data_IF_091633503671
#
_entry.id   IF_091633503671
#
_cell.length_a   1.000
_cell.length_b   1.000
_cell.length_c   1.000
_cell.angle_alpha   90.00
_cell.angle_beta   90.00
_cell.angle_gamma   90.00
#
_symmetry.space_group_name_H-M   'P 1'
#
loop_
_entity.id
_entity.type
_entity.pdbx_description
1 polymer ?
#
# COMPACT_ATOMS: atom_id res chain seq x y z
N UNK A 1 -11.84 -6.25 47.71
CA UNK A 1 -12.91 -5.74 46.47
C UNK A 1 -12.97 -6.78 45.62
N UNK A 2 -13.95 -6.94 44.68
CA UNK A 2 -14.24 -8.41 44.56
C UNK A 2 -13.71 -8.71 43.28
N UNK A 3 -13.22 -10.05 43.00
CA UNK A 3 -12.29 -10.68 41.55
C UNK A 3 -13.49 -10.30 40.76
N UNK A 4 -14.64 -10.41 40.63
CA UNK A 4 -15.87 -10.12 39.71
C UNK A 4 -15.65 -8.69 39.11
N UNK A 5 -15.03 -8.22 40.00
CA UNK A 5 -15.28 -6.25 39.78
C UNK A 5 -13.85 -6.07 38.91
N UNK A 6 -13.19 -6.80 38.98
CA UNK A 6 -11.55 -6.89 38.30
C UNK A 6 -11.70 -7.29 36.90
N UNK A 7 -12.30 -8.43 37.25
CA UNK A 7 -12.67 -9.00 35.73
C UNK A 7 -13.73 -8.14 35.15
N UNK A 8 -14.80 -7.48 35.50
CA UNK A 8 -15.53 -6.88 34.33
C UNK A 8 -14.71 -5.60 33.70
N UNK A 9 -13.75 -5.08 35.32
CA UNK A 9 -13.28 -3.61 34.42
C UNK A 9 -12.39 -3.94 33.17
N UNK A 10 -11.30 -4.81 33.42
CA UNK A 10 -10.43 -5.46 32.56
C UNK A 10 -11.05 -6.22 31.19
N UNK A 11 -12.50 -6.54 30.97
CA UNK A 11 -12.55 -6.99 29.75
C UNK A 11 -13.54 -5.65 29.46
N UNK A 12 -14.07 -4.93 30.05
CA UNK A 12 -14.08 -3.57 29.60
C UNK A 12 -13.30 -2.69 28.26
N UNK A 13 -12.54 -2.54 28.99
CA UNK A 13 -11.19 -2.16 28.50
C UNK A 13 -10.39 -2.28 26.69
N UNK A 14 -11.49 -4.10 27.24
CA UNK A 14 -10.70 -4.62 25.55
C UNK A 14 -11.82 -4.48 24.73
N UNK A 15 -12.93 -4.62 25.06
CA UNK A 15 -14.42 -3.92 23.71
C UNK A 15 -14.16 -2.52 23.54
N UNK A 16 -13.88 -1.82 24.00
CA UNK A 16 -12.94 -0.42 23.52
C UNK A 16 -12.47 -0.44 22.47
N UNK A 17 -10.97 -1.14 22.45
CA UNK A 17 -10.37 -1.40 21.16
C UNK A 17 -10.57 -1.27 20.10
N UNK A 18 -11.89 -2.11 19.60
CA UNK A 18 -12.48 -2.89 18.59
C UNK A 18 -12.66 -2.04 17.80
N UNK A 19 -12.76 -0.81 17.79
CA UNK A 19 -14.06 0.09 17.35
C UNK A 19 -12.89 1.57 16.44
N UNK A 20 -11.77 1.48 15.99
CA UNK A 20 -11.36 2.49 15.73
C UNK A 20 -11.36 2.77 14.58
N UNK A 21 -12.10 3.64 13.93
CA UNK A 21 -12.37 3.91 12.63
C UNK A 21 -11.04 4.34 11.87
N UNK A 22 -10.81 3.85 10.39
CA UNK A 22 -9.94 4.13 9.40
C UNK A 22 -10.26 5.80 9.55
N UNK A 23 -8.98 6.72 9.84
CA UNK A 23 -8.70 8.37 9.74
C UNK A 23 -9.34 8.38 8.36
N UNK A 24 -10.08 9.88 7.95
CA UNK A 24 -10.32 10.03 6.93
C UNK A 24 -9.84 11.52 6.48
N UNK A 25 -9.59 12.32 5.46
CA UNK A 25 -9.28 13.82 5.59
C UNK A 25 -10.13 14.44 5.73
N UNK A 26 -11.23 14.24 6.03
CA UNK A 26 -12.35 14.86 6.86
C UNK A 26 -12.17 15.10 8.03
N UNK A 27 -11.44 14.46 8.61
CA UNK A 27 -11.10 14.30 10.34
C UNK A 27 -9.55 15.42 10.56
N UNK A 28 -9.10 16.07 9.28
CA UNK A 28 -7.92 17.13 8.94
C UNK A 28 -6.60 16.19 8.94
N UNK A 29 -5.59 17.47 9.10
CA UNK A 29 -4.37 16.59 8.96
C UNK A 29 -4.07 15.75 10.43
N UNK A 30 -3.65 14.54 9.82
CA UNK A 30 -3.15 13.35 10.99
C UNK A 30 -1.61 14.17 11.74
N UNK A 31 -1.51 13.19 12.69
CA UNK A 31 0.21 13.29 13.39
C UNK A 31 0.89 12.84 12.55
N UNK A 32 1.88 13.37 12.03
CA UNK A 32 2.83 12.32 11.40
C UNK A 32 3.88 11.40 11.92
N UNK A 33 3.93 10.08 10.85
CA UNK A 33 4.23 8.72 11.50
C UNK A 33 4.67 8.46 10.69
N UNK A 34 6.52 8.36 11.69
CA UNK A 34 7.31 7.99 10.61
C UNK A 34 7.59 6.12 10.83
N UNK A 35 7.53 5.60 9.56
CA UNK A 35 7.96 4.17 9.79
C UNK A 35 9.71 3.71 9.61
N UNK A 36 9.94 3.01 10.97
CA UNK A 36 11.17 2.65 11.10
C UNK A 36 11.48 2.04 9.55
N UNK A 37 13.08 2.49 9.18
CA UNK A 37 13.22 1.49 8.11
C UNK A 37 13.50 0.05 8.48
N UNK A 38 12.71 -1.04 7.98
CA UNK A 38 12.72 -2.45 7.46
C UNK A 38 14.14 -2.63 7.01
N UNK A 39 15.43 -3.84 8.20
CA UNK A 39 16.28 -4.20 7.57
C UNK A 39 16.39 -5.32 6.78
N UNK A 40 14.98 -5.88 6.50
CA UNK A 40 14.80 -7.26 5.70
C UNK A 40 14.49 -6.87 4.41
N UNK A 41 14.26 -5.33 4.17
CA UNK A 41 14.09 -4.97 3.11
C UNK A 41 15.32 -5.09 1.71
N UNK A 42 15.20 -5.41 0.90
CA UNK A 42 16.41 -6.21 -0.27
C UNK A 42 17.47 -4.70 -0.58
N UNK A 43 18.36 -4.20 -0.31
CA UNK A 43 19.21 -3.28 -0.62
C UNK A 43 19.41 -3.30 -2.48
N UNK A 44 18.94 -2.72 -2.97
CA UNK A 44 18.63 -2.28 -4.62
C UNK A 44 17.93 -3.19 -5.30
N UNK A 45 18.00 -2.57 -6.09
CA UNK A 45 16.88 -2.97 -7.34
C UNK A 45 17.84 -3.71 -8.43
N UNK A 46 17.09 -4.71 -9.25
CA UNK A 46 17.67 -5.51 -10.15
C UNK A 46 17.20 -5.27 -11.42
N UNK A 47 17.54 -4.93 -12.43
CA UNK A 47 16.97 -4.23 -13.93
C UNK A 47 15.83 -6.01 -14.03
N UNK A 48 15.02 -5.74 -15.04
CA UNK A 48 14.38 -6.72 -15.76
C UNK A 48 16.02 -7.03 -17.26
N UNK A 49 16.06 -8.12 -17.21
CA UNK A 49 17.15 -8.80 -18.35
C UNK A 49 16.30 -8.84 -19.45
N UNK A 50 17.48 -8.24 -20.68
CA UNK A 50 17.27 -7.85 -21.70
C UNK A 50 16.07 -8.70 -22.65
N UNK A 51 16.23 -9.72 -22.34
CA UNK A 51 15.42 -11.14 -22.82
C UNK A 51 14.18 -11.53 -22.15
N UNK A 52 14.01 -10.88 -20.93
CA UNK A 52 12.50 -10.87 -20.16
C UNK A 52 11.83 -10.86 -20.85
N UNK A 53 10.38 -11.74 -20.92
CA UNK A 53 9.26 -11.90 -22.18
C UNK A 53 8.69 -10.70 -22.15
N UNK A 54 8.75 -10.06 -21.53
CA UNK A 54 7.73 -8.45 -21.13
C UNK A 54 9.11 -7.22 -22.00
N UNK A 55 9.89 -7.35 -22.36
CA UNK A 55 10.75 -6.76 -22.94
C UNK A 55 10.94 -6.81 -24.45
N UNK A 56 10.86 -8.78 -24.78
CA UNK A 56 11.27 -9.46 -25.61
C UNK A 56 9.70 -8.28 -26.69
N UNK A 57 10.19 -8.46 -28.63
CA UNK A 57 9.16 -8.41 -29.17
C UNK A 57 8.20 -9.15 -29.80
N UNK A 58 7.20 -8.63 -29.30
CA UNK A 58 6.00 -9.73 -29.69
C UNK A 58 6.20 -10.70 -31.20
N UNK A 59 6.29 -11.74 -31.11
CA UNK A 59 6.28 -12.27 -32.40
C UNK A 59 5.34 -11.92 -33.48
N UNK A 60 6.39 -10.94 -34.63
CA UNK A 60 5.97 -10.34 -35.69
C UNK A 60 7.31 -10.01 -36.78
N UNK A 61 7.41 -10.86 -38.01
CA UNK A 61 7.56 -9.96 -39.22
C UNK A 61 7.22 -8.45 -39.57
N UNK A 62 8.13 -7.48 -39.06
CA UNK A 62 7.90 -5.89 -38.79
C UNK A 62 7.01 -5.47 -39.67
N UNK A 63 5.51 -4.81 -39.32
CA UNK A 63 5.98 -3.38 -39.20
C UNK A 63 4.46 -2.74 -38.02
N UNK A 64 4.36 -3.37 -37.17
CA UNK A 64 2.95 -3.27 -36.22
C UNK A 64 3.70 -2.16 -35.34
N UNK A 65 2.62 -1.08 -34.59
CA UNK A 65 3.01 -1.19 -33.60
C UNK A 65 3.20 -0.99 -32.38
N UNK A 66 3.93 -0.90 -31.63
CA UNK A 66 3.94 -1.63 -30.39
C UNK A 66 4.61 -0.41 -29.27
N UNK A 67 4.54 -0.84 -27.55
CA UNK A 67 4.61 0.53 -26.77
C UNK A 67 3.39 1.35 -27.05
N UNK A 68 1.89 1.11 -27.11
CA UNK A 68 1.16 2.03 -27.56
C UNK A 68 1.21 2.79 -26.24
N UNK A 69 1.04 4.50 -26.22
CA UNK A 69 0.98 5.43 -25.24
C UNK A 69 -0.12 6.05 -25.66
N UNK A 70 -1.21 6.44 -24.38
CA UNK A 70 -2.57 7.37 -24.69
C UNK A 70 -1.93 8.42 -23.69
N UNK A 71 -2.52 9.55 -24.18
CA UNK A 71 -2.58 10.67 -23.40
C UNK A 71 -3.97 11.45 -23.13
N UNK A 72 -4.41 11.92 -22.14
CA UNK A 72 -5.66 12.64 -21.88
C UNK A 72 -5.57 14.35 -22.74
N UNK A 73 -6.31 14.48 -23.49
CA UNK A 73 -6.18 16.28 -23.44
C UNK A 73 -6.82 17.07 -22.37
N UNK A 74 -6.23 18.34 -22.22
CA UNK A 74 -6.85 19.46 -21.60
C UNK A 74 -8.10 19.79 -22.16
N UNK A 75 -9.66 19.37 -22.15
CA UNK A 75 -10.64 20.04 -22.96
C UNK A 75 -10.87 21.49 -21.79
N UNK A 76 -10.25 22.69 -23.19
CA UNK A 76 -10.42 23.82 -21.83
C UNK A 76 -11.59 24.63 -21.48
#
# INVERSE_FOLDING_TARGET
MSLLMMIALTSMSLLLTAGESIPTTLDGPFKPLTRRFDPSLRRGSDDLPIDHPRLRKRNVSSDFPEQIVLGSDSIP
#
